data_IF_486051436078
#
_entry.id   IF_486051436078
#
_cell.length_a   1.000
_cell.length_b   1.000
_cell.length_c   1.000
_cell.angle_alpha   90.00
_cell.angle_beta   90.00
_cell.angle_gamma   90.00
#
_symmetry.space_group_name_H-M   'P 1'
#
loop_
_entity.id
_entity.type
_entity.pdbx_description
1 polymer ?
#
# COMPACT_ATOMS: atom_id res chain seq x y z
N UNK A 1 -5.41 -14.49 0.07
CA UNK A 1 -6.41 -13.43 -0.29
C UNK A 1 -6.19 -12.65 -1.15
N UNK A 2 -7.06 -12.55 -2.40
CA UNK A 2 -6.93 -12.12 -3.66
C UNK A 2 -6.44 -10.85 -3.37
N UNK A 3 -6.40 -9.85 -2.61
CA UNK A 3 -6.28 -8.44 -2.63
C UNK A 3 -4.75 -8.21 -2.52
N UNK A 4 -4.68 -9.13 -1.39
CA UNK A 4 -2.85 -9.00 -0.76
C UNK A 4 -2.42 -9.44 -1.47
N UNK A 5 -2.68 -10.42 -2.32
CA UNK A 5 -1.82 -10.85 -3.48
C UNK A 5 -1.83 -9.88 -4.73
N UNK A 6 -2.75 -9.38 -5.44
CA UNK A 6 -3.10 -8.50 -6.01
C UNK A 6 -1.68 -7.11 -5.87
N UNK A 7 -2.17 -6.48 -4.97
CA UNK A 7 -1.12 -5.48 -3.81
C UNK A 7 0.12 -6.11 -4.20
N UNK A 8 0.69 -7.30 -3.62
CA UNK A 8 2.27 -7.82 -3.91
C UNK A 8 2.58 -7.50 -4.91
N UNK A 9 1.77 -8.25 -6.40
CA UNK A 9 2.22 -8.25 -7.72
C UNK A 9 2.15 -6.40 -7.92
N UNK A 10 1.59 -5.63 -8.19
CA UNK A 10 1.67 -4.30 -8.29
C UNK A 10 3.14 -3.72 -7.48
N UNK A 11 3.11 -3.84 -6.26
CA UNK A 11 4.37 -2.85 -5.78
C UNK A 11 5.38 -3.45 -6.28
N UNK A 12 5.66 -4.98 -6.63
CA UNK A 12 6.88 -5.53 -7.13
C UNK A 12 7.54 -5.06 -8.64
N UNK A 13 5.90 -4.39 -9.13
CA UNK A 13 5.99 -4.06 -10.38
C UNK A 13 6.71 -2.85 -10.68
N UNK A 14 6.42 -2.23 -9.44
CA UNK A 14 6.93 -0.91 -9.09
C UNK A 14 8.46 -0.79 -8.38
N UNK A 15 8.88 -2.13 -8.54
CA UNK A 15 9.71 -2.04 -8.00
C UNK A 15 10.51 -1.77 -6.21
N UNK A 16 8.99 -1.76 -6.18
CA UNK A 16 9.60 -1.63 -3.98
C UNK A 16 10.03 -2.88 -3.90
N UNK A 17 10.68 -2.77 -2.89
CA UNK A 17 11.21 -3.46 -1.98
C UNK A 17 10.38 -3.75 -0.50
N UNK A 18 9.32 -4.71 -0.32
CA UNK A 18 8.06 -4.74 0.12
C UNK A 18 7.96 -6.85 0.84
N UNK A 19 7.76 -6.61 1.76
CA UNK A 19 7.22 -7.68 2.63
C UNK A 19 5.97 -7.64 3.67
N UNK A 20 5.03 -8.24 4.00
CA UNK A 20 3.91 -8.30 4.34
C UNK A 20 4.10 -8.71 6.26
N UNK A 21 3.53 -8.09 7.08
CA UNK A 21 3.77 -8.08 8.33
C UNK A 21 4.56 -7.77 8.60
N UNK A 22 5.96 -8.33 8.38
CA UNK A 22 7.10 -7.78 9.14
C UNK A 22 8.27 -7.94 7.65
N UNK A 23 9.44 -7.30 8.15
CA UNK A 23 10.49 -7.76 7.34
C UNK A 23 11.72 -8.84 7.81
N UNK A 24 11.57 -9.67 6.91
CA UNK A 24 12.52 -11.27 7.40
C UNK A 24 13.48 -11.15 6.87
N UNK A 25 13.49 -10.60 5.75
CA UNK A 25 15.00 -10.73 4.45
C UNK A 25 15.75 -9.82 5.31
N UNK A 26 17.20 -9.52 4.07
CA UNK A 26 18.52 -8.82 4.53
C UNK A 26 18.15 -8.02 5.06
N UNK A 27 18.71 -6.81 5.87
CA UNK A 27 18.44 -5.27 5.43
C UNK A 27 18.44 -4.71 4.75
N UNK A 28 18.26 -4.07 4.16
CA UNK A 28 18.41 -3.20 2.63
C UNK A 28 17.39 -1.83 2.93
N UNK A 29 18.19 -0.43 2.87
CA UNK A 29 17.29 0.65 2.44
C UNK A 29 17.17 0.89 1.14
N UNK A 30 15.88 1.44 0.63
CA UNK A 30 14.77 1.63 1.84
C UNK A 30 13.97 -0.03 1.39
N UNK A 31 13.18 -0.13 2.80
CA UNK A 31 12.12 -1.05 2.76
C UNK A 31 10.59 -0.90 3.42
N UNK A 32 10.05 -1.76 3.30
CA UNK A 32 8.21 -1.31 3.10
C UNK A 32 7.74 -2.77 3.68
N UNK A 33 7.24 -2.44 4.67
CA UNK A 33 6.38 -3.65 5.46
C UNK A 33 4.54 -3.16 5.85
N UNK A 34 3.93 -4.00 4.84
CA UNK A 34 2.52 -3.99 4.56
C UNK A 34 1.62 -4.61 5.56
N UNK A 35 0.50 -3.68 5.89
CA UNK A 35 -0.29 -4.27 7.00
C UNK A 35 -1.79 -4.19 6.55
N UNK A 36 -2.80 -5.04 6.81
CA UNK A 36 -3.74 -4.65 6.42
C UNK A 36 -5.11 -4.62 7.59
N UNK A 37 -5.92 -4.18 7.34
CA UNK A 37 -6.92 -4.04 8.29
C UNK A 37 -8.29 -3.44 7.54
N UNK A 38 -9.32 -4.72 7.70
CA UNK A 38 -10.31 -4.63 7.37
C UNK A 38 -11.88 -3.92 7.61
N UNK A 39 -12.11 -3.40 7.36
CA UNK A 39 -13.77 -2.27 7.81
C UNK A 39 -14.66 -3.10 8.01
N UNK A 40 -15.36 -2.72 8.80
CA UNK A 40 -16.58 -3.67 9.09
C UNK A 40 -18.17 -3.19 8.49
N UNK A 41 -17.67 -2.69 7.95
CA UNK A 41 -18.81 -1.72 6.61
C UNK A 41 -18.68 -2.03 5.69
N UNK A 42 -19.93 -2.62 4.68
CA UNK A 42 -19.74 -2.56 3.15
C UNK A 42 -20.57 -1.38 2.68
N UNK A 43 -19.99 -0.64 1.88
CA UNK A 43 -20.66 0.13 1.51
C UNK A 43 -21.80 -0.04 0.75
N UNK A 44 -23.18 1.23 0.05
CA UNK A 44 -24.36 0.76 -0.41
C UNK A 44 -23.87 0.34 -1.48
N UNK A 45 -23.10 0.41 -2.37
CA UNK A 45 -23.02 -0.21 -3.50
C UNK A 45 -22.18 -2.03 -3.38
N UNK A 46 -22.35 -2.46 -2.43
CA UNK A 46 -21.89 -4.17 -2.17
C UNK A 46 -20.66 -4.34 -1.71
N UNK A 47 -19.59 -2.93 -2.00
CA UNK A 47 -17.77 -3.24 -1.68
C UNK A 47 -17.53 -3.64 -0.59
N UNK A 48 -16.61 -4.35 -0.44
CA UNK A 48 -15.97 -4.84 1.04
C UNK A 48 -14.83 -3.57 0.87
N UNK A 49 -14.63 -3.13 1.88
CA UNK A 49 -13.70 -2.45 1.81
C UNK A 49 -12.47 -2.80 2.91
N UNK A 50 -11.11 -2.02 2.48
CA UNK A 50 -10.25 -2.77 3.33
C UNK A 50 -9.26 -1.09 3.44
N UNK A 51 -8.22 -1.38 4.89
CA UNK A 51 -7.20 -0.01 4.55
C UNK A 51 -5.58 -0.83 4.29
N UNK A 52 -4.85 -0.77 3.35
CA UNK A 52 -3.78 -1.06 3.27
C UNK A 52 -2.72 -0.11 3.68
N UNK A 53 -1.72 -0.27 5.02
CA UNK A 53 -1.08 0.38 5.55
C UNK A 53 0.48 -0.03 5.09
N UNK A 54 1.02 1.07 5.02
CA UNK A 54 2.51 0.53 3.85
C UNK A 54 3.36 1.31 4.65
N UNK A 55 4.42 0.74 5.45
CA UNK A 55 5.37 2.04 6.19
C UNK A 55 7.05 1.52 5.84
N UNK A 56 7.18 2.64 5.07
CA UNK A 56 8.63 2.73 4.61
C UNK A 56 9.43 3.00 5.31
N UNK A 57 10.78 2.34 5.54
CA UNK A 57 11.99 2.92 6.38
C UNK A 57 12.68 3.12 5.39
N UNK A 58 13.81 4.02 5.56
CA UNK A 58 14.96 4.48 4.96
C UNK A 58 15.57 5.17 5.57
N UNK A 59 16.93 4.85 5.22
CA UNK A 59 18.38 5.57 5.69
C UNK A 59 18.72 6.28 4.90
N UNK A 60 18.75 7.48 4.71
CA UNK A 60 19.03 8.96 3.53
C UNK A 60 18.26 9.89 3.43
N UNK A 61 17.48 10.28 2.84
CA UNK A 61 16.39 11.63 2.66
C UNK A 61 15.13 11.42 2.69
N UNK A 62 14.70 12.57 3.61
CA UNK A 62 13.18 12.38 2.91
C UNK A 62 12.63 12.63 1.62
N UNK A 63 13.45 13.64 0.16
CA UNK A 63 13.36 13.06 -0.33
C UNK A 63 13.02 11.80 -1.30
N UNK A 64 13.60 10.88 -0.80
CA UNK A 64 13.96 9.96 -1.74
C UNK A 64 12.56 8.66 -1.14
N UNK A 65 12.12 8.99 0.11
CA UNK A 65 10.56 8.24 0.28
C UNK A 65 9.97 8.91 -0.33
N UNK A 66 10.01 10.35 -0.49
CA UNK A 66 8.65 11.40 -1.16
C UNK A 66 8.50 10.64 -3.01
N UNK A 67 9.70 10.68 -3.48
CA UNK A 67 9.73 9.90 -4.63
C UNK A 67 8.90 8.85 -4.88
N UNK A 68 9.02 7.59 -3.97
CA UNK A 68 8.42 6.97 -3.83
C UNK A 68 7.41 6.57 -3.66
N UNK A 69 6.19 7.27 -2.79
CA UNK A 69 5.45 7.93 -2.27
C UNK A 69 4.46 8.59 -4.01
N UNK A 70 5.01 9.50 -4.30
CA UNK A 70 4.90 9.99 -5.95
C UNK A 70 4.69 8.67 -7.37
N UNK A 71 5.34 7.84 -6.78
CA UNK A 71 5.47 7.14 -8.09
C UNK A 71 4.12 6.08 -7.30
N UNK A 72 3.97 5.57 -5.85
CA UNK A 72 3.03 4.88 -5.38
C UNK A 72 1.31 5.38 -5.76
N UNK A 73 1.34 6.76 -5.75
CA UNK A 73 0.23 7.66 -5.88
C UNK A 73 0.01 7.80 -7.07
N UNK A 74 0.50 7.97 -7.68
CA UNK A 74 0.47 7.88 -9.63
C UNK A 74 -0.19 6.52 -9.54
N UNK A 75 0.86 5.03 -9.20
CA UNK A 75 0.00 4.06 -9.98
C UNK A 75 -1.22 3.84 -9.24
N UNK A 76 -1.36 4.00 -7.91
CA UNK A 76 -2.91 3.68 -7.50
C UNK A 76 -3.12 5.18 -7.28
N UNK A 77 -4.02 5.51 -8.33
CA UNK A 77 -4.60 6.83 -8.66
C UNK A 77 -5.64 7.26 -7.43
N UNK A 78 -5.92 8.36 -6.95
CA UNK A 78 -6.70 8.64 -5.49
C UNK A 78 -7.78 8.86 -6.23
N UNK A 79 -8.27 9.43 -7.09
CA UNK A 79 -9.67 9.39 -8.02
C UNK A 79 -10.30 8.04 -8.64
N UNK A 80 -9.51 7.42 -9.48
CA UNK A 80 -9.92 6.63 -10.32
C UNK A 80 -9.57 4.77 -9.92
N UNK A 81 -8.05 5.15 -8.91
CA UNK A 81 -7.80 4.00 -8.64
C UNK A 81 -7.30 2.90 -9.83
N UNK A 82 -6.76 1.93 -8.95
CA UNK A 82 -5.92 1.04 -9.68
C UNK A 82 -7.06 -0.05 -9.95
N UNK A 83 -7.63 -0.41 -10.69
CA UNK A 83 -8.80 -1.59 -11.10
C UNK A 83 -8.63 -2.87 -11.83
N UNK A 84 -9.01 -3.81 -11.39
CA UNK A 84 -8.77 -5.17 -12.12
C UNK A 84 -9.73 -6.10 -11.62
N UNK A 85 -10.14 -7.04 -12.40
CA UNK A 85 -11.32 -8.02 -12.57
C UNK A 85 -11.00 -9.41 -12.59
N UNK A 86 -11.29 -10.25 -11.81
CA UNK A 86 -11.56 -11.08 -11.45
C UNK A 86 -12.72 -12.36 -11.81
N UNK A 87 -12.50 -13.74 -11.46
CA UNK A 87 -13.86 -14.56 -12.04
C UNK A 87 -14.58 -14.11 -10.41
N UNK A 88 -13.70 -14.44 -9.54
CA UNK A 88 -14.69 -13.72 -7.84
C UNK A 88 -14.77 -12.68 -8.06
N UNK A 89 -14.79 -11.38 -8.81
CA UNK A 89 -15.68 -10.48 -8.41
C UNK A 89 -14.57 -9.26 -9.14
N UNK A 90 -14.42 -7.90 -8.89
CA UNK A 90 -13.42 -6.76 -9.03
C UNK A 90 -12.95 -6.36 -8.11
N UNK A 91 -11.53 -5.81 -7.86
CA UNK A 91 -11.38 -4.54 -7.33
C UNK A 91 -10.47 -3.24 -7.43
N UNK A 92 -11.06 -2.23 -6.81
CA UNK A 92 -9.86 -0.98 -6.76
C UNK A 92 -9.18 -0.75 -5.99
N UNK A 93 -8.19 0.04 -5.97
CA UNK A 93 -7.14 0.50 -4.97
C UNK A 93 -6.52 1.72 -5.41
N UNK A 94 -6.88 2.67 -4.35
CA UNK A 94 -6.90 3.93 -4.18
C UNK A 94 -5.53 4.35 -3.36
N UNK A 95 -4.80 5.42 -3.30
CA UNK A 95 -4.13 5.91 -2.56
C UNK A 95 -4.44 6.89 -1.85
N UNK A 96 -4.61 6.81 -0.23
CA UNK A 96 -5.68 7.58 0.56
C UNK A 96 -4.67 7.90 1.00
N UNK A 97 -3.85 9.02 1.04
CA UNK A 97 -2.93 9.75 1.62
C UNK A 97 -1.42 8.63 2.57
N UNK A 98 -1.01 9.54 2.99
CA UNK A 98 0.59 9.58 3.53
C UNK A 98 1.09 10.62 4.34
N UNK A 99 2.07 10.20 5.36
CA UNK A 99 2.95 10.79 6.26
C UNK A 99 4.37 10.63 6.71
N UNK A 100 4.95 11.38 7.18
CA UNK A 100 6.13 10.83 7.73
C UNK A 100 5.68 10.51 8.85
N UNK A 101 6.54 9.97 9.72
CA UNK A 101 6.17 8.85 10.88
C UNK A 101 7.68 9.81 11.66
N UNK A 102 7.86 10.66 12.77
CA UNK A 102 9.14 10.38 13.76
C UNK A 102 10.35 8.98 14.23
N UNK A 103 11.04 9.07 13.80
CA UNK A 103 11.85 7.89 14.43
C UNK A 103 12.49 8.33 15.62
N UNK A 104 13.04 8.83 16.06
CA UNK A 104 13.73 9.71 17.28
C UNK A 104 15.05 9.05 16.44
N UNK A 105 15.56 8.92 15.58
CA UNK A 105 16.85 8.18 15.41
C UNK A 105 17.47 9.24 14.11
N UNK A 106 18.29 9.94 14.00
CA UNK A 106 18.73 10.90 13.31
C UNK A 106 18.75 10.86 12.09
N UNK A 107 19.31 9.26 11.16
CA UNK A 107 19.14 8.96 9.98
C UNK A 107 18.58 7.82 9.26
N UNK A 108 17.52 8.03 10.14
CA UNK A 108 16.79 6.86 10.11
C UNK A 108 15.27 7.80 10.09
N UNK A 109 14.70 7.33 8.35
CA UNK A 109 13.32 8.48 7.81
C UNK A 109 12.37 7.17 7.96
N UNK A 110 11.14 7.78 7.98
CA UNK A 110 10.11 6.63 7.65
C UNK A 110 8.92 7.33 7.30
N UNK A 111 8.08 6.84 6.19
CA UNK A 111 6.92 7.17 5.97
C UNK A 111 5.97 5.92 6.22
N UNK A 112 4.65 6.33 6.13
CA UNK A 112 3.47 5.99 6.13
C UNK A 112 2.43 5.81 5.20
N UNK A 113 2.04 4.88 4.16
CA UNK A 113 1.37 5.17 3.32
C UNK A 113 -0.27 4.61 3.05
N UNK A 114 -1.06 5.49 3.12
CA UNK A 114 -2.51 4.46 3.29
C UNK A 114 -3.10 4.29 1.96
N UNK A 115 -3.32 3.21 1.41
CA UNK A 115 -4.19 2.26 0.11
C UNK A 115 -5.50 2.29 0.84
N UNK A 116 -6.47 2.23 0.22
CA UNK A 116 -7.68 2.29 0.17
C UNK A 116 -8.44 1.18 -1.08
N UNK A 117 -8.65 -0.20 -0.30
CA UNK A 117 -9.13 -0.98 -1.30
C UNK A 117 -10.68 -1.30 -0.95
N UNK A 118 -11.12 -2.11 -2.23
CA UNK A 118 -12.77 -1.70 -2.61
C UNK A 118 -12.75 -3.22 -3.12
N UNK A 119 -13.27 -4.45 -2.55
CA UNK A 119 -13.94 -5.15 -3.55
C UNK A 119 -14.73 -5.56 -3.48
N UNK A 120 -15.49 -6.22 -4.75
CA UNK A 120 -17.42 -6.31 -5.37
C UNK A 120 -17.09 -7.75 -5.58
N UNK A 121 -17.32 -8.66 -4.83
CA UNK A 121 -17.98 -10.12 -4.86
C UNK A 121 -18.58 -10.61 -6.44
N UNK A 122 -17.91 -11.28 -7.02
CA UNK A 122 -18.95 -11.92 -7.84
C UNK A 122 -19.81 -13.06 -7.37
N UNK A 123 -21.19 -12.76 -8.47
CA UNK A 123 -21.77 -13.95 -8.15
C UNK A 123 -22.77 -14.98 -8.55
#
# INVERSE_FOLDING_TARGET
MESLQFLCEQLKLLGIPYEFGEWTSELSYPYFVGELTEDAIETEDGAETSTFILTGTHKGSYLDLSKLNKKIKKHFDPIYGLRDSTTAGSIAVFWDGAFFVPTNVADLKRIQINLKIKEWKGR
#
